data_IF_979533851825
#
_entry.id   IF_979533851825
#
_cell.length_a   1.000
_cell.length_b   1.000
_cell.length_c   1.000
_cell.angle_alpha   90.00
_cell.angle_beta   90.00
_cell.angle_gamma   90.00
#
_symmetry.space_group_name_H-M   'P 1'
#
loop_
_entity.id
_entity.type
_entity.pdbx_description
1 polymer ?
#
# COMPACT_ATOMS: atom_id res chain seq x y z
N UNK A 1 -17.60 7.79 -20.73
CA UNK A 1 -17.25 8.67 -21.73
C UNK A 1 -16.15 9.08 -21.69
N UNK A 2 -15.08 8.61 -21.75
CA UNK A 2 -13.41 8.95 -21.59
C UNK A 2 -13.65 10.64 -21.24
N UNK A 3 -13.01 11.30 -20.61
CA UNK A 3 -13.17 12.63 -19.82
C UNK A 3 -11.70 13.57 -21.43
N UNK A 4 -12.77 14.25 -22.29
CA UNK A 4 -11.59 14.33 -22.83
C UNK A 4 -10.91 15.57 -22.62
N UNK A 5 -9.63 15.13 -21.69
CA UNK A 5 -8.42 15.75 -21.22
C UNK A 5 -7.60 16.70 -22.37
N UNK A 6 -7.84 18.03 -22.77
CA UNK A 6 -6.75 19.02 -23.14
C UNK A 6 -5.99 19.29 -22.40
N UNK A 7 -4.31 19.00 -22.65
CA UNK A 7 -3.14 18.97 -22.52
C UNK A 7 -3.10 19.94 -22.40
N UNK A 8 -3.45 21.17 -23.15
CA UNK A 8 -2.84 23.08 -22.67
C UNK A 8 -4.22 23.42 -21.66
N UNK A 9 -5.34 22.85 -21.33
CA UNK A 9 -6.38 23.09 -20.52
C UNK A 9 -5.56 23.42 -19.22
N UNK A 10 -5.43 24.99 -18.28
CA UNK A 10 -4.98 24.63 -17.17
C UNK A 10 -5.64 23.99 -16.02
N UNK A 11 -4.82 23.76 -14.97
CA UNK A 11 -5.52 22.90 -14.03
C UNK A 11 -5.14 23.25 -12.48
N UNK A 12 -6.17 23.25 -11.85
CA UNK A 12 -5.81 24.19 -10.45
C UNK A 12 -6.46 23.16 -9.25
N UNK A 13 -5.71 22.38 -8.70
CA UNK A 13 -5.41 21.64 -7.21
C UNK A 13 -5.73 22.01 -6.32
N UNK A 14 -7.44 21.79 -5.44
CA UNK A 14 -7.28 22.47 -4.49
C UNK A 14 -6.59 21.43 -3.02
N UNK A 15 -5.94 21.94 -2.31
CA UNK A 15 -5.09 20.52 -1.74
C UNK A 15 -3.96 20.24 -2.26
N UNK A 16 -3.42 20.94 -3.00
CA UNK A 16 -2.67 20.26 -3.60
C UNK A 16 -1.32 19.45 -2.95
N UNK A 17 -0.93 20.03 -1.74
CA UNK A 17 0.25 19.46 -0.46
C UNK A 17 -0.13 17.75 -0.27
N UNK A 18 -1.34 16.93 -0.70
CA UNK A 18 -1.88 15.88 -0.25
C UNK A 18 -0.88 14.93 -1.22
N UNK A 19 -0.50 13.65 -0.78
CA UNK A 19 0.86 12.47 -1.20
C UNK A 19 -0.31 12.15 -2.81
N UNK A 20 -1.47 11.99 -2.99
CA UNK A 20 -2.13 11.74 -4.50
C UNK A 20 -2.66 12.81 -5.27
N UNK A 21 -2.20 14.19 -4.39
CA UNK A 21 -2.73 15.26 -5.15
C UNK A 21 -1.39 15.80 -6.00
N UNK A 22 -0.21 15.91 -5.01
CA UNK A 22 0.65 16.43 -5.52
C UNK A 22 1.65 15.07 -6.72
N UNK A 23 1.46 14.12 -6.75
CA UNK A 23 2.22 13.43 -7.62
C UNK A 23 1.06 13.49 -8.95
N UNK A 24 -0.08 13.72 -9.25
CA UNK A 24 -0.87 14.37 -10.49
C UNK A 24 -0.24 15.77 -11.00
N UNK A 25 0.09 16.49 -10.02
CA UNK A 25 0.15 18.12 -10.28
C UNK A 25 1.51 17.73 -10.87
N UNK A 26 2.62 17.36 -10.36
CA UNK A 26 3.94 17.18 -10.35
C UNK A 26 3.97 16.67 -12.23
N UNK A 27 3.29 15.23 -12.17
CA UNK A 27 3.28 15.34 -13.99
C UNK A 27 2.87 16.00 -14.69
N UNK A 28 1.68 16.81 -14.47
CA UNK A 28 1.14 17.61 -14.91
C UNK A 28 1.94 18.70 -15.51
N UNK A 29 2.70 19.27 -14.97
CA UNK A 29 3.48 20.21 -14.55
C UNK A 29 5.19 19.94 -15.34
N UNK A 30 5.41 19.12 -15.09
CA UNK A 30 6.77 18.34 -15.84
C UNK A 30 6.15 18.23 -17.83
N UNK A 31 5.04 17.96 -17.65
CA UNK A 31 4.76 17.77 -19.32
C UNK A 31 4.02 18.73 -20.01
N UNK A 32 4.40 20.04 -18.97
CA UNK A 32 4.56 21.51 -19.50
C UNK A 32 2.96 21.94 -19.54
N UNK A 33 2.19 21.06 -18.80
CA UNK A 33 0.44 21.76 -18.83
C UNK A 33 0.85 22.76 -17.77
N UNK A 34 -0.09 23.35 -17.53
CA UNK A 34 -0.29 25.33 -16.77
C UNK A 34 -0.98 24.57 -15.63
N UNK A 35 0.01 24.12 -14.53
CA UNK A 35 -1.00 23.83 -13.40
C UNK A 35 -0.55 25.06 -12.37
N UNK A 36 -1.89 25.16 -11.23
CA UNK A 36 -1.76 25.77 -9.85
C UNK A 36 -2.00 24.91 -9.27
N UNK A 37 -2.42 25.55 -7.86
CA UNK A 37 -2.88 24.61 -6.37
C UNK A 37 -2.89 25.79 -5.35
N UNK A 38 -3.45 25.27 -4.48
CA UNK A 38 -3.77 26.10 -2.98
C UNK A 38 -3.53 24.88 -1.66
N UNK A 39 -2.83 24.87 -0.97
CA UNK A 39 -2.67 23.94 0.67
C UNK A 39 -2.56 25.33 1.96
N UNK A 40 -2.98 24.63 2.52
CA UNK A 40 -2.32 26.11 3.76
C UNK A 40 -1.40 25.53 4.57
N UNK A 41 -1.00 24.17 4.33
CA UNK A 41 0.44 23.69 4.95
C UNK A 41 2.10 23.84 3.93
N UNK A 42 2.91 24.32 4.35
CA UNK A 42 3.36 24.28 3.18
C UNK A 42 4.99 23.47 3.56
N UNK A 43 4.81 22.38 2.82
CA UNK A 43 5.28 21.28 3.25
C UNK A 43 6.05 21.18 2.15
N UNK A 44 7.70 19.77 2.14
CA UNK A 44 8.02 19.40 1.23
C UNK A 44 7.60 19.44 -0.30
N UNK A 45 6.66 19.03 -0.04
CA UNK A 45 5.48 18.86 -1.67
C UNK A 45 5.34 19.76 -2.18
N UNK A 46 4.97 20.89 -1.22
CA UNK A 46 4.57 22.00 -1.76
C UNK A 46 5.75 22.75 -2.22
N UNK A 47 6.79 22.77 -1.40
CA UNK A 47 7.92 23.34 -1.75
C UNK A 47 8.77 22.81 -3.21
N UNK A 48 8.73 21.36 -3.05
CA UNK A 48 9.05 20.42 -4.49
C UNK A 48 8.12 21.71 -5.85
N UNK A 49 6.69 21.37 -5.73
CA UNK A 49 6.05 21.90 -7.00
C UNK A 49 6.33 23.41 -7.15
N UNK A 50 6.76 24.52 -5.91
CA UNK A 50 6.86 25.75 -6.40
C UNK A 50 8.64 25.86 -7.20
N UNK A 51 9.19 24.91 -7.00
CA UNK A 51 10.39 24.94 -7.74
C UNK A 51 10.61 24.08 -8.89
N UNK A 52 9.08 23.48 -9.66
CA UNK A 52 8.84 23.72 -10.94
C UNK A 52 8.26 24.60 -10.99
N UNK A 53 8.26 25.68 -10.83
CA UNK A 53 6.90 26.89 -11.12
C UNK A 53 5.65 26.86 -10.88
N UNK A 54 5.10 26.15 -10.27
CA UNK A 54 3.53 25.73 -10.25
C UNK A 54 3.45 26.93 -9.19
N UNK A 55 2.11 27.63 -9.47
CA UNK A 55 1.70 28.62 -8.79
C UNK A 55 0.55 28.05 -7.71
N UNK A 56 1.17 28.25 -5.99
CA UNK A 56 0.71 27.98 -5.14
C UNK A 56 -0.19 29.00 -4.53
N UNK A 57 -1.31 28.81 -4.08
CA UNK A 57 -1.79 29.60 -3.27
C UNK A 57 -1.62 28.97 -1.71
N UNK A 58 -1.00 29.96 -0.74
CA UNK A 58 -0.99 29.40 0.91
C UNK A 58 -2.61 29.84 1.44
N UNK A 59 -3.65 30.03 1.15
CA UNK A 59 -4.82 30.46 1.28
C UNK A 59 -6.02 30.00 0.56
N UNK A 60 -6.87 29.10 1.09
CA UNK A 60 -8.47 28.77 0.34
C UNK A 60 -9.32 29.43 0.40
N UNK A 61 -9.30 30.39 -0.62
CA UNK A 61 -10.10 31.67 -0.55
C UNK A 61 -10.61 31.99 -1.98
N UNK A 62 -11.99 32.43 -2.49
CA UNK A 62 -12.80 32.95 -3.14
C UNK A 62 -11.56 33.77 -3.86
N UNK A 63 -10.91 34.24 -3.98
CA UNK A 63 -9.90 35.36 -4.17
C UNK A 63 -8.72 34.20 -4.89
N UNK A 64 -8.35 33.15 -4.82
CA UNK A 64 -7.70 31.61 -5.67
C UNK A 64 -7.74 31.93 -6.91
N UNK A 65 -9.31 31.78 -6.91
CA UNK A 65 -10.17 31.35 -8.29
C UNK A 65 -10.22 32.77 -9.21
N UNK A 66 -10.42 33.50 -8.33
CA UNK A 66 -10.61 34.98 -9.33
C UNK A 66 -9.32 35.38 -10.41
N UNK A 67 -8.39 35.18 -9.41
CA UNK A 67 -6.86 35.49 -9.66
C UNK A 67 -6.54 34.49 -10.92
N UNK A 68 -6.92 33.04 -11.06
CA UNK A 68 -6.54 32.34 -11.84
C UNK A 68 -7.55 32.82 -12.94
N UNK A 69 -8.59 32.85 -12.74
CA UNK A 69 -9.46 33.51 -13.98
C UNK A 69 -9.27 34.65 -14.98
N UNK A 70 -8.23 35.41 -13.81
CA UNK A 70 -8.00 37.07 -14.47
C UNK A 70 -6.79 37.06 -15.09
N UNK A 71 -6.02 35.54 -14.84
CA UNK A 71 -4.53 35.55 -15.39
C UNK A 71 -4.04 34.72 -16.46
N UNK A 72 -5.50 34.29 -17.38
CA UNK A 72 -5.59 32.94 -17.99
C UNK A 72 -6.99 33.15 -19.21
N UNK A 73 -7.02 32.66 -20.47
CA UNK A 73 -7.82 33.10 -21.11
C UNK A 73 -8.28 31.71 -21.35
N UNK A 74 -8.00 30.63 -20.93
CA UNK A 74 -8.73 29.65 -20.54
C UNK A 74 -9.37 29.17 -19.05
N UNK A 75 -10.36 28.57 -18.79
CA UNK A 75 -11.12 28.42 -17.63
C UNK A 75 -10.17 27.19 -17.66
N UNK A 76 -9.77 26.69 -15.66
CA UNK A 76 -8.85 25.44 -15.25
C UNK A 76 -9.94 24.38 -14.82
N UNK A 77 -9.65 23.32 -15.28
CA UNK A 77 -10.02 22.37 -14.19
C UNK A 77 -9.98 22.57 -12.45
N UNK A 78 -10.87 22.29 -12.28
CA UNK A 78 -10.37 22.62 -10.42
C UNK A 78 -10.24 21.29 -9.95
N UNK A 79 -9.01 20.23 -9.37
CA UNK A 79 -8.75 19.03 -9.13
C UNK A 79 -9.38 19.24 -7.90
N UNK A 80 -10.46 18.58 -7.44
CA UNK A 80 -10.46 18.21 -5.53
C UNK A 80 -9.96 16.49 -5.09
N UNK A 81 -10.28 16.25 -3.83
CA UNK A 81 -9.79 15.24 -3.16
C UNK A 81 -10.90 14.80 -2.39
N UNK A 82 -11.19 13.79 -1.52
CA UNK A 82 -12.09 13.05 -0.80
C UNK A 82 -11.70 14.36 0.19
N UNK A 83 -10.80 14.79 0.26
CA UNK A 83 -10.47 16.04 1.85
C UNK A 83 -11.22 17.09 1.75
N UNK A 84 -11.09 17.30 0.52
CA UNK A 84 -12.21 19.09 0.56
C UNK A 84 -13.65 19.22 0.80
N UNK A 85 -13.65 19.16 1.30
CA UNK A 85 -15.18 19.68 2.34
C UNK A 85 -16.10 20.41 0.79
N UNK A 86 -17.20 20.19 0.47
CA UNK A 86 -18.06 20.92 -0.11
C UNK A 86 -18.59 22.73 0.32
N UNK A 87 -18.08 22.92 2.00
CA UNK A 87 -17.88 23.88 2.21
C UNK A 87 -16.95 25.06 1.95
N UNK A 88 -15.58 24.16 1.29
CA UNK A 88 -14.31 25.16 0.89
C UNK A 88 -14.39 26.38 0.05
N UNK A 89 -13.66 27.36 0.49
CA UNK A 89 -14.37 28.81 -0.44
C UNK A 89 -13.87 28.69 -1.61
N UNK A 90 -12.85 28.26 -2.04
CA UNK A 90 -12.08 27.78 -3.76
C UNK A 90 -13.09 26.89 -4.20
N UNK A 91 -13.51 25.61 -3.89
CA UNK A 91 -14.49 25.08 -4.15
C UNK A 91 -16.22 25.71 -4.76
N UNK A 92 -16.89 26.19 -3.68
CA UNK A 92 -17.66 27.37 -3.86
C UNK A 92 -17.75 28.08 -5.09
N UNK A 93 -16.58 28.73 -4.58
CA UNK A 93 -16.58 29.84 -6.00
C UNK A 93 -15.98 29.33 -7.13
N UNK A 94 -15.54 28.25 -7.24
CA UNK A 94 -15.27 27.24 -8.73
C UNK A 94 -16.93 26.77 -9.30
N UNK A 95 -17.76 26.24 -8.57
CA UNK A 95 -19.05 25.88 -8.67
C UNK A 95 -19.79 27.20 -9.19
N UNK A 96 -19.71 28.40 -8.51
CA UNK A 96 -20.31 29.59 -9.00
C UNK A 96 -19.92 30.12 -10.33
N UNK A 97 -18.78 29.72 -10.74
CA UNK A 97 -18.14 29.92 -11.50
C UNK A 97 -18.41 29.09 -13.40
N UNK A 98 -18.75 28.26 -12.34
CA UNK A 98 -18.97 27.01 -13.64
C UNK A 98 -18.14 26.19 -14.07
N UNK A 99 -16.86 26.53 -13.19
CA UNK A 99 -16.07 25.89 -13.75
C UNK A 99 -16.27 24.04 -13.75
N UNK A 100 -15.24 23.61 -14.54
CA UNK A 100 -15.28 21.95 -14.54
C UNK A 100 -14.77 21.57 -12.82
N UNK A 101 -15.73 20.58 -12.11
CA UNK A 101 -14.73 19.75 -11.31
C UNK A 101 -14.62 19.08 -11.32
N UNK A 102 -13.28 18.29 -11.16
CA UNK A 102 -12.83 16.72 -10.91
C UNK A 102 -12.15 16.13 -9.85
N UNK A 103 -12.82 15.02 -9.62
CA UNK A 103 -12.08 14.11 -8.53
C UNK A 103 -10.51 13.65 -9.33
N UNK A 104 -9.52 13.67 -8.15
CA UNK A 104 -8.68 13.08 -8.35
C UNK A 104 -8.19 11.85 -9.11
N UNK A 105 -9.34 11.05 -9.05
CA UNK A 105 -9.88 9.69 -9.62
C UNK A 105 -10.03 9.92 -11.07
N UNK A 106 -10.63 11.16 -11.59
CA UNK A 106 -11.77 11.62 -12.82
C UNK A 106 -9.93 11.77 -13.21
N UNK A 107 -8.63 12.71 -13.29
CA UNK A 107 -7.63 13.10 -13.62
C UNK A 107 -6.87 12.04 -13.86
N UNK A 108 -6.74 10.86 -12.46
CA UNK A 108 -5.77 9.38 -12.70
C UNK A 108 -6.72 8.97 -13.71
N UNK A 109 -7.65 8.40 -14.38
CA UNK A 109 -8.70 7.89 -15.15
C UNK A 109 -8.19 8.57 -16.75
N UNK A 110 -8.06 10.04 -16.47
CA UNK A 110 -8.11 10.30 -17.94
C UNK A 110 -6.13 10.37 -18.23
N UNK A 111 -5.00 10.09 -17.18
CA UNK A 111 -3.76 9.91 -17.60
C UNK A 111 -3.68 8.43 -18.17
N UNK A 112 -4.58 7.34 -17.34
CA UNK A 112 -4.34 6.00 -17.45
C UNK A 112 -5.14 5.68 -18.90
N UNK A 113 -6.00 6.57 -19.21
CA UNK A 113 -6.76 6.06 -20.38
C UNK A 113 -5.82 6.55 -21.68
N UNK A 114 -4.52 7.72 -21.44
CA UNK A 114 -4.08 8.26 -22.47
C UNK A 114 -2.87 7.53 -23.15
N UNK A 115 -2.10 6.41 -22.38
CA UNK A 115 -1.21 6.17 -22.44
C UNK A 115 -1.08 4.66 -22.21
N UNK A 116 -0.38 3.83 -22.70
CA UNK A 116 0.00 2.44 -22.06
C UNK A 116 0.11 2.30 -20.87
N UNK A 117 -0.57 1.70 -20.39
CA UNK A 117 -0.67 1.63 -18.46
C UNK A 117 -0.61 0.34 -17.86
N UNK A 118 0.01 0.35 -16.90
CA UNK A 118 -0.05 -0.80 -16.00
C UNK A 118 -0.90 -0.23 -14.78
N UNK A 119 -2.27 -1.04 -14.36
CA UNK A 119 -2.53 -0.77 -13.59
C UNK A 119 -2.86 -1.57 -12.19
N UNK A 120 -2.70 -1.46 -10.67
CA UNK A 120 -2.57 -2.58 -9.97
C UNK A 120 -3.76 -2.08 -8.77
N UNK A 121 -4.65 -3.56 -8.61
CA UNK A 121 -5.62 -3.58 -8.07
C UNK A 121 -5.74 -4.61 -6.97
N UNK A 122 -6.76 -5.15 -5.62
CA UNK A 122 -7.02 -6.19 -5.27
C UNK A 122 -6.39 -5.68 -3.44
N UNK A 123 -6.92 -6.44 -2.73
CA UNK A 123 -7.40 -5.89 -0.86
C UNK A 123 -5.69 -5.45 -0.79
N UNK A 124 -4.78 -5.76 -0.70
CA UNK A 124 -3.85 -5.95 0.03
C UNK A 124 -2.03 -6.40 -1.02
N UNK A 125 -0.82 -5.65 -0.99
CA UNK A 125 -0.14 -5.42 -1.93
C UNK A 125 -0.19 -4.78 -3.02
N UNK A 126 -1.20 -3.90 -3.37
CA UNK A 126 -1.07 -2.90 -4.27
C UNK A 126 0.17 -2.11 -4.85
N UNK A 127 0.30 -1.20 -3.31
CA UNK A 127 1.68 -0.37 -3.58
C UNK A 127 2.58 -0.75 -3.53
N UNK A 128 2.95 -2.25 -2.90
CA UNK A 128 4.46 -2.82 -3.19
C UNK A 128 4.52 -3.46 -4.96
N UNK A 129 3.56 -3.81 -5.16
CA UNK A 129 3.29 -4.43 -6.92
C UNK A 129 3.62 -3.21 -7.88
N UNK A 130 2.81 -2.16 -7.39
CA UNK A 130 3.01 -1.12 -8.34
C UNK A 130 4.67 -0.49 -8.35
N UNK A 131 5.10 -0.37 -7.20
CA UNK A 131 6.29 0.17 -6.93
C UNK A 131 7.62 -0.82 -7.45
N UNK A 132 7.25 -2.01 -7.40
CA UNK A 132 8.16 -3.09 -7.96
C UNK A 132 8.23 -3.03 -9.30
N UNK A 133 7.11 -3.33 -10.11
CA UNK A 133 7.12 -3.03 -11.68
C UNK A 133 7.38 -1.48 -12.12
N UNK A 134 7.83 -0.29 -11.14
CA UNK A 134 8.05 1.46 -11.04
C UNK A 134 9.82 0.93 -11.39
N UNK A 135 9.98 0.17 -10.69
CA UNK A 135 11.45 -0.36 -10.28
C UNK A 135 11.67 -1.33 -11.40
N UNK A 136 11.56 -1.75 -11.77
CA UNK A 136 11.85 -2.99 -13.14
C UNK A 136 11.82 -1.93 -14.15
N UNK A 137 11.22 -1.50 -14.54
CA UNK A 137 10.74 -0.55 -15.38
C UNK A 137 11.95 0.44 -15.82
N UNK A 138 11.88 1.24 -14.62
CA UNK A 138 13.06 1.91 -14.22
C UNK A 138 14.64 1.66 -14.13
N UNK A 139 14.89 0.28 -14.11
CA UNK A 139 16.22 -0.14 -14.31
C UNK A 139 16.38 -0.73 -15.68
N UNK A 140 15.55 -1.08 -16.17
CA UNK A 140 15.32 -1.47 -17.64
C UNK A 140 15.38 -0.62 -18.81
N UNK A 141 15.67 0.73 -17.75
CA UNK A 141 15.72 1.61 -18.64
C UNK A 141 14.41 2.37 -19.75
N UNK A 142 13.39 2.02 -18.90
CA UNK A 142 12.08 2.30 -20.18
C UNK A 142 10.93 3.76 -19.37
N UNK A 143 11.84 4.07 -18.06
CA UNK A 143 11.39 5.14 -17.71
C UNK A 143 10.05 5.44 -17.24
N UNK A 144 9.36 4.83 -16.70
CA UNK A 144 7.81 4.93 -16.48
C UNK A 144 7.71 6.11 -16.00
N UNK A 145 6.05 6.50 -16.23
CA UNK A 145 5.45 7.72 -15.27
C UNK A 145 4.53 6.61 -14.66
N UNK A 146 4.71 7.56 -13.22
CA UNK A 146 3.95 6.66 -12.06
C UNK A 146 3.83 6.98 -10.87
N UNK A 147 1.99 6.56 -10.79
CA UNK A 147 1.29 7.21 -9.61
C UNK A 147 1.29 6.24 -8.61
N UNK A 148 1.75 6.34 -7.54
CA UNK A 148 1.58 5.70 -6.68
C UNK A 148 1.05 5.97 -5.05
N UNK A 149 0.51 5.38 -4.41
CA UNK A 149 -0.13 5.40 -3.19
C UNK A 149 1.44 5.70 -2.11
N UNK A 150 2.39 5.21 -2.27
CA UNK A 150 3.12 5.47 -1.27
C UNK A 150 4.88 5.71 -2.58
N UNK A 151 6.07 6.14 -1.56
CA UNK A 151 7.51 6.36 -1.73
C UNK A 151 8.13 4.95 -2.88
N UNK A 152 8.21 5.21 -3.98
CA UNK A 152 9.38 4.54 -4.63
C UNK A 152 10.41 5.04 -4.45
N UNK A 153 11.21 3.95 -3.94
CA UNK A 153 12.64 3.89 -3.25
C UNK A 153 13.47 4.36 -4.45
N UNK A 154 13.68 3.83 -5.51
CA UNK A 154 14.01 4.53 -6.59
C UNK A 154 13.96 5.68 -7.17
N UNK A 155 12.83 6.23 -6.67
CA UNK A 155 12.24 7.84 -7.52
C UNK A 155 12.40 8.33 -5.92
N UNK A 156 13.05 8.52 -5.05
CA UNK A 156 12.23 9.01 -3.89
C UNK A 156 10.97 9.76 -3.88
N UNK A 157 10.12 9.37 -4.56
CA UNK A 157 8.83 9.84 -4.78
C UNK A 157 8.10 9.21 -4.91
N UNK A 158 6.31 9.22 -4.65
CA UNK A 158 5.49 8.50 -4.90
C UNK A 158 4.62 8.80 -6.68
N UNK A 159 5.17 10.37 -6.92
CA UNK A 159 5.02 10.28 -8.51
C UNK A 159 6.35 9.80 -9.05
N UNK A 160 6.29 9.91 -10.94
CA UNK A 160 7.35 10.41 -11.26
C UNK A 160 6.61 10.47 -13.08
N UNK A 161 7.29 11.56 -13.61
CA UNK A 161 6.91 12.46 -15.07
C UNK A 161 8.03 11.74 -16.03
N UNK A 162 7.96 10.58 -16.08
CA UNK A 162 8.84 9.36 -17.00
C UNK A 162 8.50 9.86 -18.40
N UNK A 163 9.45 9.81 -19.37
CA UNK A 163 9.61 9.93 -20.92
C UNK A 163 9.24 8.59 -21.35
N UNK A 164 9.14 7.24 -20.66
CA UNK A 164 8.82 6.27 -21.24
C UNK A 164 7.45 6.14 -22.01
N UNK A 165 6.99 4.83 -22.79
CA UNK A 165 6.06 4.51 -23.03
C UNK A 165 4.91 3.89 -22.09
N UNK A 166 4.97 3.46 -20.84
CA UNK A 166 4.04 3.18 -20.22
C UNK A 166 3.91 3.93 -18.85
N UNK A 167 2.91 3.68 -18.11
CA UNK A 167 2.38 4.44 -16.96
C UNK A 167 2.07 3.26 -15.99
N UNK A 168 2.66 3.76 -14.63
CA UNK A 168 2.20 2.25 -13.95
C UNK A 168 0.73 3.43 -12.54
N UNK A 169 0.30 2.58 -12.53
CA UNK A 169 -0.91 3.35 -11.66
C UNK A 169 -0.99 2.16 -9.95
N UNK A 170 -1.11 3.06 -8.89
CA UNK A 170 -1.80 2.30 -8.19
C UNK A 170 -3.42 2.69 -8.22
N UNK A 171 -3.96 1.23 -8.18
CA UNK A 171 -5.69 1.84 -8.38
C UNK A 171 -6.36 0.89 -6.67
N UNK A 172 -6.79 2.31 -6.49
CA UNK A 172 -7.53 1.33 -4.64
C UNK A 172 -8.53 1.83 -5.11
N UNK A 173 -9.21 0.90 -4.20
CA UNK A 173 -10.77 0.04 -4.11
C UNK A 173 -11.47 0.79 -2.71
N UNK A 174 -10.77 1.68 -2.22
CA UNK A 174 -11.76 2.36 -0.90
C UNK A 174 -12.71 3.22 -1.38
N UNK A 175 -12.40 4.07 -2.15
CA UNK A 175 -13.44 4.82 -2.85
C UNK A 175 -14.44 4.28 -3.81
N UNK A 176 -14.16 2.72 -4.28
CA UNK A 176 -14.72 2.54 -5.56
C UNK A 176 -14.38 3.12 -7.02
N UNK A 177 -13.34 4.42 -7.05
CA UNK A 177 -13.44 4.85 -8.16
C UNK A 177 -12.22 3.95 -8.85
N UNK A 178 -11.86 2.77 -8.83
CA UNK A 178 -11.11 2.45 -9.47
C UNK A 178 -12.25 1.57 -11.14
N UNK A 179 -13.12 1.84 -11.03
CA UNK A 179 -13.74 1.51 -12.32
C UNK A 179 -13.76 1.89 -13.33
N UNK A 180 -13.41 3.47 -13.09
CA UNK A 180 -13.11 4.74 -13.75
C UNK A 180 -11.99 4.07 -14.60
N UNK A 181 -11.00 3.11 -14.29
CA UNK A 181 -9.53 3.33 -14.72
C UNK A 181 -10.10 2.58 -15.88
N UNK A 182 -9.30 2.57 -17.37
CA UNK A 182 -8.99 1.96 -18.23
C UNK A 182 -8.02 1.45 -19.25
N UNK A 183 -6.48 0.68 -18.37
CA UNK A 183 -5.54 0.44 -18.28
C UNK A 183 -5.66 -0.73 -19.72
N UNK A 184 -4.46 -0.57 -19.56
CA UNK A 184 -3.91 -1.41 -21.28
C UNK A 184 -3.78 -2.65 -20.18
N UNK A 185 -2.77 -3.16 -19.37
CA UNK A 185 -3.03 -3.96 -17.95
C UNK A 185 -3.40 -3.88 -16.83
N UNK A 186 -4.36 -4.86 -16.46
CA UNK A 186 -4.72 -4.28 -14.96
C UNK A 186 -4.17 -5.43 -14.44
N UNK A 187 -4.13 -5.77 -12.93
CA UNK A 187 -2.89 -6.67 -11.98
C UNK A 187 -4.14 -6.52 -10.97
N UNK A 188 -4.58 -7.73 -10.77
CA UNK A 188 -5.54 -8.07 -9.37
C UNK A 188 -4.42 -8.80 -8.37
N UNK A 189 -4.40 -8.15 -7.17
CA UNK A 189 -3.29 -9.56 -6.27
C UNK A 189 -3.95 -10.34 -5.26
N UNK A 190 -4.55 -9.67 -4.77
CA UNK A 190 -5.69 -10.86 -4.19
C UNK A 190 -7.18 -10.18 -3.81
N UNK A 191 -8.23 -10.52 -2.87
CA UNK A 191 -9.54 -10.24 -2.69
C UNK A 191 -9.81 -10.64 -1.07
N UNK A 192 -9.96 -10.21 -0.41
CA UNK A 192 -10.08 -9.77 0.97
C UNK A 192 -11.26 -8.37 1.45
N UNK A 193 -12.06 -9.01 2.29
CA UNK A 193 -13.06 -7.59 2.08
C UNK A 193 -12.30 -7.36 3.53
N UNK A 194 -12.29 -5.67 3.15
CA UNK A 194 -11.71 -5.08 3.75
C UNK A 194 -12.57 -3.46 3.03
N UNK A 195 -12.45 -2.40 4.12
CA UNK A 195 -13.13 -1.38 4.22
C UNK A 195 -14.73 -1.07 3.90
N UNK A 196 -15.14 -2.21 5.00
CA UNK A 196 -16.62 -2.41 5.11
C UNK A 196 -17.31 -1.27 5.21
N UNK A 197 -16.77 0.16 5.58
CA UNK A 197 -17.48 1.40 5.40
C UNK A 197 -18.03 1.44 4.08
N UNK A 198 -17.30 1.20 2.65
CA UNK A 198 -17.99 1.56 1.93
C UNK A 198 -18.25 0.16 0.89
N UNK A 199 -17.99 -0.87 0.90
CA UNK A 199 -18.59 -2.56 0.80
C UNK A 199 -19.08 -3.07 1.74
N UNK A 200 -20.42 -3.27 1.26
CA UNK A 200 -21.36 -4.20 2.19
C UNK A 200 -21.80 -5.38 2.30
N UNK A 201 -20.38 -5.92 1.43
CA UNK A 201 -19.71 -7.62 1.34
C UNK A 201 -18.74 -7.41 0.95
N UNK A 202 -18.63 -8.92 0.63
CA UNK A 202 -17.25 -9.31 -0.18
C UNK A 202 -17.83 -9.45 -1.50
N UNK A 203 -19.31 -10.23 -1.91
CA UNK A 203 -19.60 -9.84 -3.24
C UNK A 203 -19.77 -8.50 -3.91
N UNK A 204 -19.75 -7.35 -3.08
CA UNK A 204 -19.52 -5.70 -3.70
C UNK A 204 -18.40 -5.73 -4.03
N UNK A 205 -17.13 -6.23 -3.23
CA UNK A 205 -16.34 -5.89 -3.77
C UNK A 205 -15.80 -6.49 -5.02
N UNK A 206 -16.09 -7.96 -5.30
CA UNK A 206 -15.80 -8.65 -6.20
C UNK A 206 -16.54 -8.43 -7.39
N UNK A 207 -17.88 -7.65 -7.16
CA UNK A 207 -18.18 -7.17 -8.36
C UNK A 207 -17.57 -5.96 -9.11
N UNK A 208 -17.12 -5.05 -8.28
CA UNK A 208 -16.44 -3.89 -8.03
C UNK A 208 -14.99 -3.99 -8.87
N UNK A 209 -14.23 -5.01 -8.67
CA UNK A 209 -13.26 -6.14 -8.89
C UNK A 209 -13.29 -6.25 -10.50
N UNK A 210 -14.76 -6.93 -10.82
CA UNK A 210 -14.78 -7.54 -12.38
C UNK A 210 -14.91 -6.47 -13.05
N UNK A 211 -15.80 -4.95 -12.61
CA UNK A 211 -16.01 -4.08 -13.71
C UNK A 211 -14.34 -3.62 -13.85
N UNK A 212 -13.52 -3.09 -13.11
CA UNK A 212 -12.05 -2.80 -13.09
C UNK A 212 -11.35 -3.57 -14.10
N UNK A 213 -11.48 -4.89 -14.12
CA UNK A 213 -10.72 -6.00 -14.98
C UNK A 213 -11.51 -6.07 -16.38
N UNK A 214 -12.85 -5.99 -16.48
CA UNK A 214 -13.15 -6.50 -17.55
C UNK A 214 -13.32 -4.11 -18.48
N UNK A 215 -12.68 -3.65 -18.04
CA UNK A 215 -12.69 -2.25 -18.52
C UNK A 215 -11.14 -2.26 -18.62
N UNK A 216 -10.03 -3.01 -18.20
CA UNK A 216 -8.83 -3.08 -19.01
C UNK A 216 -8.50 -3.98 -20.35
N UNK A 217 -7.91 -3.59 -20.80
CA UNK A 217 -7.63 -4.60 -22.01
C UNK A 217 -6.90 -5.58 -21.81
N UNK A 218 -6.44 -5.73 -21.26
CA UNK A 218 -5.95 -7.46 -20.51
C UNK A 218 -5.92 -7.43 -18.78
N UNK A 219 -5.96 -8.45 -18.65
CA UNK A 219 -6.01 -8.97 -17.08
C UNK A 219 -5.01 -9.86 -16.67
N UNK A 220 -4.39 -9.64 -15.65
CA UNK A 220 -3.14 -10.28 -15.06
C UNK A 220 -3.69 -10.46 -13.73
N UNK A 221 -4.27 -11.94 -13.34
CA UNK A 221 -4.65 -12.44 -11.75
C UNK A 221 -3.59 -13.08 -11.03
N UNK A 222 -4.16 -13.18 -9.70
CA UNK A 222 -3.26 -13.70 -9.00
C UNK A 222 -4.01 -15.56 -8.38
N UNK A 223 -3.54 -16.39 -9.15
CA UNK A 223 -3.75 -17.82 -9.11
C UNK A 223 -4.30 -18.51 -7.91
N UNK A 224 -3.09 -17.89 -6.94
CA UNK A 224 -3.26 -18.77 -5.92
C UNK A 224 -4.22 -17.68 -4.73
N UNK A 225 -5.02 -17.02 -5.04
CA UNK A 225 -6.06 -16.30 -4.38
C UNK A 225 -7.32 -17.62 -5.31
N UNK A 226 -7.99 -17.82 -3.83
CA UNK A 226 -9.21 -18.61 -4.87
C UNK A 226 -10.37 -17.64 -5.34
N UNK A 227 -10.68 -17.02 -4.15
CA UNK A 227 -11.81 -15.80 -4.93
C UNK A 227 -11.45 -15.10 -6.48
N UNK A 228 -10.13 -14.71 -6.57
CA UNK A 228 -9.84 -14.20 -7.99
C UNK A 228 -10.10 -15.46 -9.27
N UNK A 229 -9.62 -16.89 -8.85
CA UNK A 229 -10.06 -17.97 -9.64
C UNK A 229 -11.30 -18.51 -9.79
N UNK A 230 -11.71 -18.46 -9.05
CA UNK A 230 -13.22 -18.41 -8.93
C UNK A 230 -14.30 -17.83 -9.26
N UNK A 231 -13.81 -16.11 -9.27
CA UNK A 231 -14.74 -15.53 -10.18
C UNK A 231 -14.29 -14.34 -11.24
N UNK A 232 -12.87 -14.30 -11.48
CA UNK A 232 -12.71 -13.53 -12.62
C UNK A 232 -12.20 -14.56 -13.80
N UNK A 233 -12.15 -14.11 -15.28
CA UNK A 233 -11.53 -14.67 -16.14
C UNK A 233 -10.30 -13.77 -16.17
N UNK A 234 -9.19 -14.18 -16.48
CA UNK A 234 -7.48 -13.11 -16.64
C UNK A 234 -6.95 -14.06 -17.88
N UNK A 235 -6.25 -12.75 -18.46
CA UNK A 235 -5.47 -13.58 -19.99
C UNK A 235 -4.13 -14.33 -19.44
N UNK A 236 -3.75 -13.65 -18.03
CA UNK A 236 -2.75 -14.60 -17.32
C UNK A 236 -2.79 -14.50 -16.16
N UNK A 237 -2.08 -15.68 -15.87
CA UNK A 237 -2.31 -16.00 -14.33
C UNK A 237 -0.98 -15.90 -13.69
N UNK A 238 -0.68 -15.85 -12.39
CA UNK A 238 0.59 -15.81 -11.71
C UNK A 238 0.07 -16.74 -10.44
N UNK A 239 1.49 -17.29 -10.16
CA UNK A 239 1.49 -18.25 -8.76
C UNK A 239 2.91 -18.41 -8.12
N UNK A 240 2.82 -18.67 -6.59
CA UNK A 240 4.37 -18.71 -5.54
C UNK A 240 3.75 -20.23 -5.72
N UNK A 241 3.09 -20.79 -5.74
CA UNK A 241 2.42 -22.04 -5.35
C UNK A 241 2.86 -23.31 -5.82
N UNK A 242 2.77 -23.12 -7.53
CA UNK A 242 2.72 -23.98 -8.19
C UNK A 242 2.95 -23.65 -9.86
N UNK A 243 3.92 -24.27 -10.79
CA UNK A 243 4.18 -23.40 -11.81
C UNK A 243 2.96 -24.53 -13.05
N UNK A 244 2.21 -25.22 -12.91
CA UNK A 244 1.53 -25.85 -13.43
C UNK A 244 0.36 -24.99 -13.93
N UNK A 245 -0.47 -24.99 -15.12
CA UNK A 245 -1.83 -24.30 -15.37
C UNK A 245 -1.82 -22.91 -14.92
N UNK A 246 -0.42 -22.31 -14.84
CA UNK A 246 -0.41 -20.83 -14.78
C UNK A 246 0.64 -19.93 -16.10
N UNK A 247 0.56 -19.07 -16.47
CA UNK A 247 1.26 -18.69 -17.26
C UNK A 247 2.86 -17.88 -16.84
N UNK A 248 2.70 -17.47 -15.45
CA UNK A 248 3.88 -17.20 -14.72
C UNK A 248 4.23 -17.64 -13.78
N UNK A 249 4.80 -17.63 -12.66
CA UNK A 249 5.37 -18.92 -11.58
C UNK A 249 6.80 -18.51 -10.99
N UNK A 250 6.80 -18.13 -9.70
CA UNK A 250 8.23 -18.04 -9.06
C UNK A 250 8.16 -18.77 -7.99
N UNK A 251 8.56 -20.24 -7.79
CA UNK A 251 8.44 -20.90 -6.99
C UNK A 251 9.56 -21.01 -5.77
N UNK A 252 9.37 -20.62 -4.97
CA UNK A 252 10.67 -20.68 -3.87
C UNK A 252 11.21 -21.39 -3.71
N UNK A 253 12.86 -21.08 -3.91
CA UNK A 253 13.93 -22.38 -3.40
C UNK A 253 14.37 -22.17 -2.14
N UNK A 254 14.30 -20.95 -1.33
CA UNK A 254 14.75 -20.58 -0.19
C UNK A 254 14.32 -19.45 0.00
N UNK A 255 13.60 -19.78 1.48
CA UNK A 255 13.02 -18.58 2.33
C UNK A 255 13.76 -18.10 3.76
N UNK A 256 14.65 -17.04 3.78
CA UNK A 256 15.29 -16.46 5.00
C UNK A 256 14.76 -15.29 5.16
N UNK A 257 14.91 -14.90 6.36
CA UNK A 257 14.85 -13.32 6.96
C UNK A 257 15.26 -12.50 6.12
N UNK A 258 16.20 -12.02 5.25
CA UNK A 258 16.56 -11.30 4.85
C UNK A 258 16.38 -11.22 3.24
N UNK A 259 16.09 -12.38 2.52
CA UNK A 259 15.89 -12.58 0.85
C UNK A 259 15.30 -14.05 0.37
N UNK A 260 14.73 -13.62 -0.43
CA UNK A 260 14.08 -15.00 -0.73
C UNK A 260 14.88 -15.39 -2.62
N UNK A 261 15.53 -16.74 -2.68
CA UNK A 261 15.20 -16.87 -3.58
C UNK A 261 14.03 -18.29 -4.44
N UNK A 262 14.33 -18.37 -5.80
CA UNK A 262 13.15 -18.36 -6.52
C UNK A 262 13.95 -18.79 -7.88
N UNK A 263 12.89 -19.82 -8.34
CA UNK A 263 13.25 -20.30 -9.35
C UNK A 263 11.69 -19.69 -10.56
N UNK A 264 12.01 -18.94 -11.63
CA UNK A 264 11.06 -18.06 -12.89
C UNK A 264 10.22 -19.11 -13.74
N UNK A 265 9.11 -19.55 -13.70
CA UNK A 265 8.84 -20.40 -14.96
C UNK A 265 7.78 -19.20 -15.35
N UNK A 266 7.74 -19.56 -17.00
CA UNK A 266 6.69 -19.23 -17.91
C UNK A 266 6.15 -20.72 -18.38
N UNK A 267 4.96 -20.45 -18.62
CA UNK A 267 3.75 -22.06 -19.08
C UNK A 267 4.22 -23.18 -18.27
N UNK A 268 4.59 -23.57 -17.04
CA UNK A 268 5.29 -24.07 -16.70
C UNK A 268 6.79 -24.71 -17.33
N UNK A 269 7.36 -23.82 -17.64
CA UNK A 269 8.73 -23.84 -17.94
C UNK A 269 10.05 -23.20 -17.73
N UNK A 270 10.89 -23.78 -16.27
CA UNK A 270 11.62 -22.96 -15.83
C UNK A 270 12.46 -22.06 -16.20
N UNK A 271 12.85 -20.88 -16.43
CA UNK A 271 13.06 -19.73 -17.56
C UNK A 271 14.44 -19.16 -16.41
N UNK A 272 14.30 -19.12 -15.39
CA UNK A 272 15.64 -18.44 -14.86
C UNK A 272 15.52 -18.77 -12.99
N UNK A 273 16.55 -18.19 -12.63
CA UNK A 273 16.75 -17.94 -10.92
C UNK A 273 16.94 -16.92 -10.25
N UNK A 274 16.32 -16.53 -9.38
CA UNK A 274 16.82 -15.15 -8.81
C UNK A 274 16.85 -15.00 -7.60
N UNK A 275 17.26 -14.21 -7.23
CA UNK A 275 17.51 -13.81 -5.63
C UNK A 275 16.77 -12.51 -5.11
N UNK A 276 15.21 -12.10 -4.34
CA UNK A 276 15.24 -11.13 -3.85
C UNK A 276 15.56 -10.52 -2.49
N UNK A 277 16.06 -9.89 -2.61
CA UNK A 277 16.20 -9.06 -1.05
C UNK A 277 15.18 -8.17 -0.06
N UNK A 278 14.15 -9.25 -0.12
CA UNK A 278 13.08 -9.03 0.82
C UNK A 278 12.38 -10.34 0.69
N UNK A 279 12.35 -10.58 2.37
CA UNK A 279 11.87 -12.23 2.96
C UNK A 279 10.19 -11.60 3.07
N UNK A 280 9.46 -13.20 2.61
CA UNK A 280 8.59 -13.44 2.64
C UNK A 280 7.68 -14.21 1.84
N UNK A 281 6.87 -15.06 1.86
CA UNK A 281 6.36 -15.36 0.23
C UNK A 281 5.75 -14.24 -0.17
N UNK A 282 4.52 -13.78 0.70
CA UNK A 282 3.86 -12.06 0.09
C UNK A 282 4.80 -11.43 -1.15
N UNK A 283 6.60 -11.27 -0.28
CA UNK A 283 7.00 -10.39 -1.54
C UNK A 283 7.44 -10.92 -2.64
N UNK A 284 7.42 -12.05 -2.64
CA UNK A 284 7.85 -13.16 -3.60
C UNK A 284 6.82 -12.90 -4.68
N UNK A 285 5.34 -13.09 -4.28
CA UNK A 285 4.21 -13.09 -4.72
C UNK A 285 4.13 -11.63 -5.62
N UNK A 286 4.45 -10.26 -4.72
CA UNK A 286 3.67 -9.18 -5.34
C UNK A 286 5.70 -8.82 -6.71
N UNK A 287 6.43 -9.37 -6.04
CA UNK A 287 7.45 -9.34 -7.27
C UNK A 287 7.13 -10.44 -8.64
N UNK A 288 6.75 -11.36 -8.42
CA UNK A 288 6.18 -12.87 -9.63
C UNK A 288 5.41 -11.74 -10.12
N UNK A 289 4.48 -11.03 -9.78
CA UNK A 289 2.99 -10.09 -10.24
C UNK A 289 4.23 -8.90 -10.82
N UNK A 290 4.92 -8.38 -10.60
CA UNK A 290 5.74 -7.30 -11.26
C UNK A 290 6.29 -7.92 -12.43
N UNK A 291 7.64 -8.84 -12.05
CA UNK A 291 7.92 -9.62 -13.18
C UNK A 291 6.64 -9.69 -14.63
N UNK A 292 5.91 -10.86 -14.28
CA UNK A 292 4.60 -11.71 -15.32
C UNK A 292 4.13 -10.00 -16.03
N UNK A 293 3.81 -8.74 -15.49
CA UNK A 293 3.27 -7.97 -15.88
C UNK A 293 4.12 -6.73 -16.67
N UNK A 294 5.35 -6.97 -16.49
CA UNK A 294 6.82 -6.48 -17.07
C UNK A 294 6.88 -7.23 -18.51
N UNK A 295 6.97 -9.03 -18.47
CA UNK A 295 7.40 -9.89 -19.86
C UNK A 295 5.82 -9.59 -20.42
N UNK A 296 4.39 -9.45 -19.98
CA UNK A 296 3.12 -8.89 -20.69
C UNK A 296 3.52 -7.97 -21.26
N UNK A 297 3.94 -7.16 -21.13
CA UNK A 297 4.41 -5.45 -21.78
C UNK A 297 5.62 -5.49 -22.97
N UNK A 298 5.69 -6.97 -23.06
CA UNK A 298 7.40 -7.16 -23.91
C UNK A 298 8.71 -6.96 -23.73
N UNK A 299 8.88 -6.80 -22.12
CA UNK A 299 10.59 -6.56 -22.01
C UNK A 299 10.70 -8.26 -21.66
N UNK A 300 12.27 -8.42 -21.96
CA UNK A 300 12.84 -9.86 -22.04
C UNK A 300 13.39 -9.76 -20.41
N UNK A 301 12.93 -11.28 -20.05
CA UNK A 301 13.73 -11.44 -18.43
C UNK A 301 15.32 -10.87 -18.62
N UNK A 302 16.31 -10.99 -19.11
CA UNK A 302 17.44 -10.26 -18.93
C UNK A 302 17.54 -8.96 -18.60
N UNK A 303 16.67 -8.61 -19.58
CA UNK A 303 16.48 -6.66 -18.94
C UNK A 303 16.07 -6.84 -17.20
N UNK A 304 14.89 -7.39 -17.34
CA UNK A 304 14.77 -7.49 -15.75
C UNK A 304 15.64 -8.08 -14.68
N UNK A 305 16.36 -9.40 -14.93
CA UNK A 305 17.06 -9.35 -14.00
C UNK A 305 18.05 -8.74 -13.24
N UNK A 306 18.54 -7.42 -14.07
CA UNK A 306 19.14 -6.05 -13.18
C UNK A 306 18.59 -5.71 -12.26
N UNK A 307 17.06 -5.25 -12.14
CA UNK A 307 16.48 -4.77 -11.30
C UNK A 307 15.99 -5.69 -9.93
N UNK A 308 15.87 -7.08 -10.35
CA UNK A 308 15.32 -7.49 -9.36
C UNK A 308 16.28 -7.61 -7.98
N UNK A 309 17.88 -7.32 -7.93
CA UNK A 309 18.70 -7.70 -6.95
C UNK A 309 18.39 -6.06 -5.88
N UNK A 310 17.71 -5.22 -6.86
CA UNK A 310 17.44 -3.98 -6.11
C UNK A 310 16.31 -3.15 -5.61
N UNK A 311 15.29 -4.57 -5.64
CA UNK A 311 14.11 -4.60 -5.35
C UNK A 311 13.97 -3.75 -3.44
N UNK A 312 12.88 -2.84 -3.64
CA UNK A 312 12.83 -2.40 -2.11
C UNK A 312 11.32 -2.79 -2.01
N UNK A 313 10.81 -2.04 -0.87
CA UNK A 313 9.11 -2.38 -0.36
C UNK A 313 9.61 -1.12 -0.03
N UNK A 314 8.49 -0.48 -0.27
CA UNK A 314 7.84 1.42 0.00
C UNK A 314 7.72 0.74 1.67
N UNK A 315 7.93 2.13 1.64
CA UNK A 315 8.29 2.88 3.54
C UNK A 315 7.12 2.30 3.99
N UNK A 316 7.05 2.30 5.31
CA UNK A 316 6.36 2.13 6.68
C UNK A 316 5.38 0.35 6.98
N UNK A 317 6.38 -0.10 5.70
CA UNK A 317 5.89 -1.53 6.11
C UNK A 317 7.13 -2.11 6.94
N UNK A 318 7.12 -3.11 8.26
CA UNK A 318 8.13 -3.54 9.04
C UNK A 318 9.28 -2.25 8.48
N UNK A 319 8.64 -1.34 9.94
CA UNK A 319 9.55 -0.31 9.86
C UNK A 319 10.49 -0.47 11.38
N UNK A 320 11.64 -0.17 11.31
CA UNK A 320 12.48 -0.56 12.39
C UNK A 320 12.61 0.93 13.31
N UNK A 321 12.01 1.33 14.71
CA UNK A 321 11.82 2.07 15.07
C UNK A 321 13.23 2.07 15.73
N UNK A 322 13.80 1.26 16.47
CA UNK A 322 15.24 1.24 17.20
C UNK A 322 15.75 -0.23 18.02
N UNK A 323 16.46 0.26 18.71
CA UNK A 323 16.84 -0.84 19.43
C UNK A 323 16.73 -0.08 20.75
N UNK A 324 16.17 -1.40 21.69
CA UNK A 324 16.02 -0.77 23.45
C UNK A 324 16.51 -1.74 24.09
N UNK A 325 17.32 -1.74 24.81
CA UNK A 325 18.20 -2.43 25.90
C UNK A 325 18.70 -3.45 25.03
N UNK A 326 18.86 -3.68 24.10
CA UNK A 326 19.24 -4.95 23.10
C UNK A 326 17.92 -5.68 22.09
N UNK A 327 16.98 -4.96 22.49
CA UNK A 327 15.61 -5.26 21.61
C UNK A 327 15.02 -4.61 20.44
N UNK A 328 15.04 -5.51 19.40
CA UNK A 328 14.59 -4.56 18.18
C UNK A 328 13.31 -4.77 18.21
N UNK A 329 12.72 -3.18 18.18
CA UNK A 329 11.73 -2.55 18.07
C UNK A 329 11.09 -2.09 16.63
N UNK A 330 10.14 -2.99 16.35
CA UNK A 330 9.33 -3.09 14.78
C UNK A 330 7.95 -2.36 15.15
N UNK A 331 7.42 -1.53 13.86
CA UNK A 331 6.26 -1.26 13.47
C UNK A 331 6.06 -1.32 12.33
N UNK A 332 4.42 -2.00 12.74
CA UNK A 332 3.86 -2.30 10.98
C UNK A 332 2.55 -2.46 10.90
N UNK A 333 1.72 -1.38 10.31
CA UNK A 333 0.48 -0.96 10.20
C UNK A 333 -0.42 -2.24 9.95
N UNK A 334 -0.03 -3.66 9.66
CA UNK A 334 -0.74 -4.58 9.92
C UNK A 334 -2.13 -4.27 10.76
N UNK A 335 -3.22 -4.67 10.07
CA UNK A 335 -4.77 -4.65 10.73
C UNK A 335 -5.78 -5.92 10.33
N UNK A 336 -5.79 -5.94 9.14
CA UNK A 336 -6.05 -7.45 8.85
C UNK A 336 -5.48 -8.42 8.89
N UNK A 337 -6.42 -9.53 9.29
CA UNK A 337 -5.83 -10.95 9.46
C UNK A 337 -4.64 -11.37 8.43
N UNK A 338 -4.61 -10.84 7.38
CA UNK A 338 -3.98 -11.77 5.97
C UNK A 338 -2.43 -11.01 6.32
N UNK A 339 -2.79 -9.52 6.68
CA UNK A 339 -1.53 -9.00 6.68
C UNK A 339 -0.86 -9.30 8.10
N UNK A 340 -1.78 -9.24 9.34
CA UNK A 340 -0.75 -9.54 10.50
C UNK A 340 -0.16 -11.11 10.21
N UNK A 341 -0.67 -11.89 9.68
CA UNK A 341 0.13 -13.95 9.15
C UNK A 341 1.23 -13.06 8.42
N UNK A 342 1.08 -12.44 7.11
CA UNK A 342 2.29 -12.32 6.36
C UNK A 342 3.56 -11.79 7.04
N UNK A 343 3.08 -10.72 8.48
CA UNK A 343 4.00 -9.76 9.30
C UNK A 343 4.68 -10.81 9.88
N UNK A 344 3.95 -11.69 11.08
CA UNK A 344 4.30 -12.89 11.60
C UNK A 344 5.06 -13.84 11.06
N UNK A 345 5.16 -14.32 9.39
CA UNK A 345 5.22 -15.55 8.83
C UNK A 345 6.97 -14.49 8.53
N UNK A 346 6.81 -13.77 8.21
CA UNK A 346 8.10 -13.12 7.73
C UNK A 346 9.31 -12.62 9.21
N UNK A 347 8.77 -12.25 10.19
CA UNK A 347 9.22 -11.94 11.46
C UNK A 347 9.59 -13.54 11.94
N UNK A 348 9.20 -14.59 12.02
CA UNK A 348 9.52 -15.54 12.16
C UNK A 348 10.67 -16.10 11.33
N UNK A 349 10.79 -16.08 9.74
CA UNK A 349 11.68 -16.07 8.99
C UNK A 349 12.90 -15.78 9.90
N UNK A 350 13.07 -14.36 10.37
CA UNK A 350 14.18 -13.61 10.75
C UNK A 350 14.73 -14.41 11.90
N UNK A 351 14.10 -15.04 12.70
CA UNK A 351 14.57 -15.43 13.66
C UNK A 351 14.92 -17.29 13.90
N UNK A 352 14.02 -17.52 12.70
CA UNK A 352 14.51 -19.30 12.26
C UNK A 352 15.46 -19.65 11.45
N UNK A 353 15.80 -18.17 10.60
CA UNK A 353 17.06 -18.58 9.34
C UNK A 353 18.11 -18.10 9.97
N UNK A 354 17.99 -17.28 11.62
CA UNK A 354 19.24 -16.75 11.80
C UNK A 354 19.96 -15.39 10.80
N UNK A 355 18.87 -14.84 10.15
CA UNK A 355 19.08 -13.73 8.98
C UNK A 355 18.32 -13.23 9.16
N UNK A 356 18.33 -11.58 9.19
CA UNK A 356 17.16 -10.34 9.25
C UNK A 356 18.46 -9.21 8.37
N UNK A 357 17.37 -8.37 8.18
CA UNK A 357 18.17 -7.39 7.52
C UNK A 357 17.64 -6.06 8.57
N UNK A 358 17.65 -6.54 10.04
CA UNK A 358 17.85 -5.79 11.52
C UNK A 358 18.95 -5.39 11.91
N UNK A 359 19.64 -5.03 12.95
CA UNK A 359 20.92 -4.36 13.00
C UNK A 359 21.80 -5.93 13.75
N UNK A 360 20.74 -6.93 14.41
CA UNK A 360 21.17 -8.03 14.67
C UNK A 360 20.38 -9.36 14.50
N UNK A 361 20.58 -10.71 14.42
CA UNK A 361 19.05 -11.65 13.69
C UNK A 361 18.57 -11.60 15.35
N UNK A 362 17.31 -11.17 15.28
CA UNK A 362 16.68 -12.19 16.60
C UNK A 362 16.48 -13.16 17.10
N UNK A 363 16.21 -13.85 18.56
CA UNK A 363 16.34 -15.37 18.43
C UNK A 363 15.20 -15.41 19.29
N UNK A 364 13.80 -14.21 19.49
CA UNK A 364 13.04 -14.57 19.53
C UNK A 364 11.72 -13.68 19.08
N UNK A 365 10.53 -14.05 19.09
CA UNK A 365 9.57 -13.09 18.69
C UNK A 365 8.42 -12.57 19.31
N UNK A 366 8.08 -11.69 20.08
CA UNK A 366 7.32 -11.34 20.65
C UNK A 366 6.30 -10.51 19.70
N UNK A 367 4.78 -10.74 19.71
CA UNK A 367 3.90 -9.89 18.72
C UNK A 367 3.22 -9.08 20.05
N UNK A 368 3.27 -7.91 19.40
CA UNK A 368 2.09 -7.26 19.53
C UNK A 368 1.45 -6.42 19.23
N UNK A 369 -0.14 -6.81 19.65
CA UNK A 369 -1.19 -6.30 18.74
C UNK A 369 -2.72 -5.51 19.12
N UNK A 370 -2.81 -4.49 18.19
CA UNK A 370 -3.90 -3.40 18.79
C UNK A 370 -4.93 -3.68 17.85
N UNK A 371 -5.69 -4.61 17.91
CA UNK A 371 -7.17 -4.35 17.37
C UNK A 371 -7.71 -3.47 16.77
N UNK A 372 -8.07 -3.05 15.36
CA UNK A 372 -8.49 -1.62 14.82
C UNK A 372 -9.98 -1.83 14.41
N UNK A 373 -10.86 -1.15 15.21
CA UNK A 373 -12.39 -1.14 15.02
C UNK A 373 -13.10 -2.50 15.94
N UNK A 374 -14.26 -2.44 16.03
CA UNK A 374 -15.27 -3.24 17.24
C UNK A 374 -16.00 -4.37 16.18
N UNK A 375 -16.58 -3.38 14.78
CA UNK A 375 -17.12 -4.20 13.45
C UNK A 375 -16.23 -5.19 13.21
N UNK A 376 -14.40 -5.03 12.78
CA UNK A 376 -13.85 -5.35 12.25
C UNK A 376 -13.19 -6.75 12.81
N UNK A 377 -12.77 -6.40 14.43
CA UNK A 377 -12.80 -6.87 15.72
C UNK A 377 -13.57 -8.17 15.61
N UNK A 378 -14.85 -8.15 15.57
CA UNK A 378 -16.13 -9.00 15.24
C UNK A 378 -16.25 -9.99 14.47
N UNK A 379 -16.18 -9.84 12.60
CA UNK A 379 -15.88 -10.08 11.66
C UNK A 379 -15.14 -10.63 11.37
N UNK A 380 -13.73 -10.75 12.21
CA UNK A 380 -12.39 -11.75 11.81
C UNK A 380 -11.91 -12.22 13.11
N UNK A 381 -12.69 -12.43 14.04
CA UNK A 381 -12.42 -12.89 15.19
C UNK A 381 -11.66 -14.85 15.16
N UNK A 382 -12.04 -14.97 14.65
CA UNK A 382 -11.19 -16.30 14.21
C UNK A 382 -9.95 -16.21 13.35
N UNK A 383 -10.27 -15.51 12.46
CA UNK A 383 -8.76 -15.41 11.43
C UNK A 383 -8.09 -14.75 12.06
N UNK A 384 -7.88 -13.88 13.04
CA UNK A 384 -7.15 -12.78 13.91
C UNK A 384 -6.61 -13.66 14.87
N UNK A 385 -7.23 -14.64 15.08
CA UNK A 385 -6.63 -15.63 16.61
C UNK A 385 -5.75 -16.56 16.00
N UNK A 386 -6.34 -17.40 14.76
CA UNK A 386 -4.74 -18.24 13.66
C UNK A 386 -3.94 -17.12 13.37
N UNK A 387 -4.26 -16.15 12.84
CA UNK A 387 -3.20 -15.28 12.59
C UNK A 387 -1.31 -15.03 13.48
N UNK A 388 -2.65 -14.59 14.78
CA UNK A 388 -1.99 -14.04 15.70
C UNK A 388 -1.09 -15.65 16.58
N UNK A 389 -1.16 -16.65 16.39
CA UNK A 389 -0.53 -18.20 17.14
C UNK A 389 1.02 -17.59 16.52
N UNK A 390 1.82 -17.33 15.54
CA UNK A 390 3.24 -17.83 15.05
C UNK A 390 4.26 -16.54 15.70
N UNK A 391 3.86 -16.72 17.16
CA UNK A 391 4.93 -15.98 17.78
C UNK A 391 5.38 -16.61 18.98
N UNK A 392 6.83 -16.24 19.73
CA UNK A 392 6.79 -17.08 21.35
C UNK A 392 5.87 -16.12 22.17
N UNK A 393 5.58 -15.14 22.33
CA UNK A 393 4.19 -14.53 23.38
C UNK A 393 3.75 -13.62 22.31
N UNK A 394 2.47 -12.96 22.91
CA UNK A 394 1.28 -12.08 22.68
C UNK A 394 0.63 -11.07 23.37
N UNK A 395 1.14 -10.15 23.28
CA UNK A 395 0.87 -9.62 24.11
C UNK A 395 -0.45 -8.14 22.97
N UNK A 396 -1.89 -8.39 24.13
CA UNK A 396 -2.95 -7.05 23.10
C UNK A 396 -3.25 -6.50 23.98
N UNK A 397 -3.35 -5.04 23.05
CA UNK A 397 -4.24 -3.65 23.64
C UNK A 397 -5.35 -3.88 23.36
N UNK A 398 -6.38 -2.82 24.34
CA UNK A 398 -6.89 -2.88 24.02
C UNK A 398 -7.87 -2.15 22.61
N UNK A 399 -9.02 -2.50 22.14
CA UNK A 399 -9.23 -2.38 20.88
C UNK A 399 -9.29 -1.08 20.67
N UNK A 400 -8.99 -0.37 19.48
CA UNK A 400 -8.56 0.97 19.40
C UNK A 400 -10.19 1.32 18.17
N UNK A 401 -10.96 2.34 18.94
CA UNK A 401 -11.98 2.39 18.57
C UNK A 401 -12.73 2.87 16.92
N UNK A 402 -11.35 4.07 16.52
CA UNK A 402 -11.49 4.53 15.57
C UNK A 402 -13.01 5.36 15.43
N UNK A 403 -13.89 5.81 16.50
CA UNK A 403 -14.74 6.49 16.76
C UNK A 403 -15.97 5.11 16.61
N UNK A 404 -15.70 4.17 16.39
CA UNK A 404 -17.10 3.49 16.46
C UNK A 404 -17.66 3.28 18.21
N UNK A 405 -19.06 2.85 18.48
CA UNK A 405 -19.33 2.53 19.66
C UNK A 405 -19.34 0.81 19.61
N UNK A 406 -18.43 1.06 21.35
CA UNK A 406 -18.28 -0.92 21.74
C UNK A 406 -19.51 -2.19 21.73
N UNK A 407 -18.99 -2.96 21.26
CA UNK A 407 -19.54 -3.71 20.52
C UNK A 407 -19.70 -5.00 21.57
N UNK A 408 -21.13 -5.46 22.55
CA UNK A 408 -20.79 -6.11 23.08
C UNK A 408 -19.95 -7.41 22.99
N UNK A 409 -18.97 -7.78 23.79
CA UNK A 409 -19.04 -9.64 23.83
C UNK A 409 -17.39 -9.42 22.65
N UNK A 410 -17.09 -7.54 22.18
CA UNK A 410 -16.37 -7.85 21.27
C UNK A 410 -14.89 -6.99 21.92
N UNK A 411 -13.71 -7.79 22.34
CA UNK A 411 -12.79 -6.98 23.11
C UNK A 411 -11.68 -7.98 22.95
N UNK A 412 -10.31 -7.72 23.18
CA UNK A 412 -9.00 -8.10 23.17
C UNK A 412 -9.01 -9.31 24.48
N UNK A 413 -9.59 -9.19 25.44
CA UNK A 413 -9.51 -10.58 25.99
C UNK A 413 -10.72 -11.81 25.50
N UNK A 414 -11.63 -11.46 24.27
CA UNK A 414 -12.21 -12.90 23.51
C UNK A 414 -11.43 -12.73 22.72
N UNK A 415 -10.48 -12.11 21.84
CA UNK A 415 -9.87 -12.60 21.10
C UNK A 415 -8.61 -13.55 22.18
N UNK A 416 -8.23 -13.22 23.38
CA UNK A 416 -6.79 -13.82 23.51
C UNK A 416 -7.56 -15.17 24.19
N UNK A 417 -8.59 -14.91 24.38
CA UNK A 417 -9.71 -16.51 24.83
C UNK A 417 -9.48 -17.37 23.63
N UNK A 418 -9.93 -17.14 22.83
CA UNK A 418 -9.59 -17.84 20.99
C UNK A 418 -8.54 -18.00 21.16
N UNK A 419 -7.44 -17.46 21.25
CA UNK A 419 -6.01 -17.27 20.83
C UNK A 419 -5.30 -18.60 21.77
N UNK A 420 -5.74 -18.63 22.72
CA UNK A 420 -5.58 -19.66 23.76
C UNK A 420 -6.12 -21.06 23.75
N UNK A 421 -7.32 -21.27 22.98
CA UNK A 421 -7.93 -22.40 22.44
C UNK A 421 -7.38 -23.05 21.67
N UNK A 422 -6.79 -21.91 20.84
CA UNK A 422 -5.83 -22.74 19.39
C UNK A 422 -5.04 -22.88 19.79
N UNK A 423 -3.42 -22.49 21.01
CA UNK A 423 -2.30 -22.59 21.09
C UNK A 423 -2.48 -22.33 22.54
N UNK A 424 -2.60 -23.52 23.05
CA UNK A 424 -2.64 -23.26 24.80
C UNK A 424 -1.26 -23.60 25.65
N UNK A 425 -0.25 -23.15 25.32
CA UNK A 425 0.90 -23.34 25.59
C UNK A 425 1.40 -21.56 25.41
N UNK A 426 1.05 -20.39 24.28
CA UNK A 426 1.21 -19.14 24.24
C UNK A 426 1.20 -18.60 25.41
N UNK A 427 2.35 -17.79 25.61
CA UNK A 427 2.25 -17.19 26.30
C UNK A 427 1.21 -15.63 25.90
N UNK A 428 -0.12 -15.38 26.74
CA UNK A 428 -0.88 -14.27 25.91
C UNK A 428 -1.04 -13.55 27.01
N UNK A 429 -1.03 -12.13 26.84
CA UNK A 429 -1.51 -11.17 28.11
C UNK A 429 -2.07 -10.19 27.35
N UNK A 430 -3.47 -9.76 28.10
CA UNK A 430 -4.11 -8.67 27.64
C UNK A 430 -3.87 -7.81 28.49
N UNK A 431 -3.62 -6.11 27.94
CA UNK A 431 -3.45 -5.07 28.81
C UNK A 431 -4.99 -4.65 28.73
N UNK A 432 -5.18 -3.39 30.02
CA UNK A 432 -6.30 -2.46 30.22
C UNK A 432 -5.66 -1.48 29.46
N UNK A 433 -4.77 -0.90 29.39
CA UNK A 433 -4.37 0.33 28.73
C UNK A 433 -3.38 -0.05 27.89
N UNK A 434 -2.67 1.15 27.26
CA UNK A 434 -1.13 1.10 26.43
C UNK A 434 0.05 1.39 27.74
N UNK A 435 0.07 2.15 28.77
CA UNK A 435 0.76 1.95 29.89
C UNK A 435 1.05 0.84 30.22
N UNK A 436 -0.57 -0.16 30.36
CA UNK A 436 0.06 -1.42 31.05
C UNK A 436 0.69 -2.71 30.15
N UNK A 437 0.26 -2.12 28.64
CA UNK A 437 0.72 -2.77 27.62
C UNK A 437 2.12 -2.71 27.21
N UNK A 438 2.97 -1.11 28.04
CA UNK A 438 4.33 -1.03 27.93
C UNK A 438 5.27 -2.12 29.14
N UNK A 439 4.25 -1.72 29.85
CA UNK A 439 4.97 -2.64 31.46
C UNK A 439 5.29 -4.12 30.72
N UNK A 440 3.90 -4.67 30.50
CA UNK A 440 3.79 -6.48 29.84
C UNK A 440 5.10 -6.63 29.05
N UNK A 441 5.54 -5.52 28.07
CA UNK A 441 6.74 -5.64 26.91
C UNK A 441 7.38 -5.64 27.37
N UNK A 442 8.21 -4.61 28.55
CA UNK A 442 9.19 -4.67 29.21
C UNK A 442 9.28 -5.55 30.71
N UNK A 443 8.54 -6.67 30.82
CA UNK A 443 8.56 -7.00 31.13
C UNK A 443 8.52 -9.36 31.11
N UNK A 444 8.12 -9.10 29.79
CA UNK A 444 8.19 -10.26 28.85
C UNK A 444 9.28 -10.28 28.24
N UNK A 445 10.18 -9.09 27.54
CA UNK A 445 10.95 -8.96 26.73
C UNK A 445 12.30 -9.10 27.04
N UNK A 446 13.04 -9.74 26.73
CA UNK A 446 14.73 -10.21 26.84
C UNK A 446 15.83 -9.07 25.48
N UNK A 447 16.53 -9.11 25.91
CA UNK A 447 17.94 -9.15 24.94
C UNK A 447 17.96 -9.76 24.05
N UNK A 448 18.06 -9.15 22.63
CA UNK A 448 17.96 -9.68 20.95
C UNK A 448 16.30 -10.45 20.84
N UNK A 449 15.62 -10.38 21.37
CA UNK A 449 14.25 -10.40 20.73
C UNK A 449 14.03 -9.57 19.83
N UNK A 450 13.17 -9.96 18.95
CA UNK A 450 12.16 -8.96 18.06
C UNK A 450 10.79 -8.50 18.74
N UNK A 451 10.63 -7.22 19.11
CA UNK A 451 9.33 -6.76 19.61
C UNK A 451 8.72 -6.26 18.36
N UNK A 452 7.80 -7.11 17.79
CA UNK A 452 6.87 -6.25 16.64
C UNK A 452 5.30 -6.01 17.09
N UNK A 453 5.55 -4.62 16.87
CA UNK A 453 3.96 -3.84 17.20
C UNK A 453 3.35 -4.18 15.50
N UNK A 454 2.27 -4.29 16.02
CA UNK A 454 1.10 -4.37 14.62
C UNK A 454 -0.41 -3.55 15.13
N UNK A 455 -0.91 -2.85 13.76
CA UNK A 455 -2.08 -1.75 14.14
C UNK A 455 -2.21 -0.44 13.84
N UNK A 456 -2.84 -0.15 13.32
CA UNK A 456 -3.46 1.07 12.45
C UNK A 456 -3.62 2.30 13.62
N UNK A 457 -3.62 2.01 14.64
CA UNK A 457 -4.20 2.42 16.27
C UNK A 457 -2.79 3.41 17.15
N UNK A 458 -2.93 4.01 18.37
CA UNK A 458 -2.08 4.06 19.30
C UNK A 458 -0.82 3.54 19.56
N UNK A 459 -0.75 1.81 19.25
CA UNK A 459 0.38 1.36 19.10
C UNK A 459 1.26 1.49 18.53
N UNK A 460 1.78 2.12 17.99
CA UNK A 460 2.94 3.13 17.35
C UNK A 460 3.33 4.00 17.90
N UNK A 461 3.00 4.11 18.99
CA UNK A 461 4.01 5.25 20.21
C UNK A 461 4.48 4.49 21.29
N UNK A 462 4.50 2.64 21.30
CA UNK A 462 5.60 1.76 21.39
C UNK A 462 6.80 2.00 21.77
N UNK A 463 7.35 2.24 20.67
CA UNK A 463 8.82 2.75 20.66
C UNK A 463 9.42 3.96 21.46
N UNK A 464 8.62 5.29 21.16
CA UNK A 464 8.16 6.79 22.01
C UNK A 464 8.27 6.45 23.86
N UNK A 465 7.52 5.47 24.09
CA UNK A 465 7.11 5.08 25.55
C UNK A 465 8.06 4.54 26.09
N UNK A 466 8.72 3.22 25.15
CA UNK A 466 9.78 2.22 25.84
C UNK A 466 11.27 3.50 25.96
N UNK A 467 11.42 4.25 25.27
CA UNK A 467 12.48 4.82 24.71
C UNK A 467 12.62 6.58 25.85
N UNK A 468 11.25 6.62 26.01
CA UNK A 468 11.40 7.41 27.25
C UNK A 468 11.27 7.15 28.84
N UNK A 469 11.46 5.98 29.66
CA UNK A 469 11.50 5.78 30.72
C UNK A 469 13.09 5.05 31.03
N UNK A 470 13.44 6.35 31.95
CA UNK A 470 14.80 6.40 32.30
C UNK A 470 15.40 4.96 32.65
N UNK A 471 16.60 4.34 32.19
CA UNK A 471 16.65 2.67 32.81
C UNK A 471 17.23 2.95 34.08
N UNK A 472 16.46 1.74 35.40
CA UNK A 472 16.54 1.71 36.21
C UNK A 472 18.19 1.26 36.61
N UNK A 473 19.14 1.83 37.21
CA UNK A 473 20.27 1.46 37.16
C UNK A 473 19.99 0.12 38.00
#
# INVERSE_FOLDING_TARGET
MALLFDSRQPVHFIGVGGIGMSALAWILADRGQPVSGSDPRDNATVQNLRGLGVRIFSEQTAASINALLASSDQAPIVVISTAIPDTNPELMQAREKGLDIWHRSDLLAALISRQPSIAVAGSHGKTTTSSLITTLLHQAGEDPTAVIGGIVPCLGSNGHAGQGRLLVAEADESDGSLVKFQASLGVITNLELDHTDHYGGLDDLITTLQRFGNGCGRLLANHDDPILREHFRADAWWSVRNSDDVDFAALPLQLDGDRCRARFFENGNAVGEFTLPMPGLHNLSNATAALAACRMEGLSLDRLMGGLAVLQTPGRRFDLRGTWQGRHIVDDYAHHPSEVRATLEMARLMVDSGRSPLPSPPRRLLAVFQPHRYSRTQEFLGEFALALQNCDALMLAPVYAAGEKPIAGVCSRTLADRVRALRPELPVHVADNIDELVSLVRDASRPEDLVLAMGAGDVNGLWSRLSRTPVAA
#
